data_IF_899666626292
#
_entry.id   IF_899666626292
#
_cell.length_a   1.000
_cell.length_b   1.000
_cell.length_c   1.000
_cell.angle_alpha   90.00
_cell.angle_beta   90.00
_cell.angle_gamma   90.00
#
_symmetry.space_group_name_H-M   'P 1'
#
loop_
_entity.id
_entity.type
_entity.pdbx_description
1 polymer ?
#
# COMPACT_ATOMS: atom_id res chain seq x y z
N UNK A 1 0.05 10.17 6.39
CA UNK A 1 1.00 10.64 7.45
C UNK A 1 2.41 10.48 6.91
N UNK A 2 2.86 9.48 6.24
CA UNK A 2 4.27 9.11 5.09
C UNK A 2 4.31 10.70 4.38
N UNK A 3 3.83 10.73 3.39
CA UNK A 3 3.29 12.06 2.81
C UNK A 3 4.03 13.36 2.93
N UNK A 4 3.37 13.44 4.66
CA UNK A 4 3.42 14.92 5.27
C UNK A 4 5.47 14.78 5.57
N UNK A 5 6.26 13.68 6.24
CA UNK A 5 7.41 13.48 6.70
C UNK A 5 8.38 13.75 5.47
N UNK A 6 8.23 13.15 4.46
CA UNK A 6 8.67 12.82 3.29
C UNK A 6 8.71 13.93 2.16
N UNK A 7 7.55 14.88 2.31
CA UNK A 7 7.58 16.67 1.86
C UNK A 7 8.30 17.47 2.77
N UNK A 8 8.61 17.20 4.23
CA UNK A 8 9.44 18.09 4.84
C UNK A 8 11.10 17.52 4.33
N UNK A 9 11.34 16.39 4.38
CA UNK A 9 12.41 16.05 3.92
C UNK A 9 13.12 16.19 2.54
N UNK A 10 12.36 16.07 1.78
CA UNK A 10 12.24 16.11 0.48
C UNK A 10 12.28 17.93 0.05
N UNK A 11 11.72 18.32 1.09
CA UNK A 11 11.49 20.04 0.31
C UNK A 11 12.91 20.61 1.25
N UNK A 12 13.60 19.90 2.24
CA UNK A 12 14.65 20.78 3.00
C UNK A 12 15.79 20.51 2.35
N UNK A 13 16.08 19.16 1.91
CA UNK A 13 17.25 18.69 1.44
C UNK A 13 17.19 18.03 -0.10
N UNK A 14 16.52 17.83 -0.88
CA UNK A 14 16.39 17.77 -2.07
C UNK A 14 15.95 18.83 -2.85
N UNK A 15 15.39 20.12 -2.30
CA UNK A 15 15.12 21.01 -3.01
C UNK A 15 13.39 21.18 -3.24
N UNK A 16 13.21 22.11 -4.18
CA UNK A 16 12.11 22.50 -4.26
C UNK A 16 11.48 21.92 -5.62
N UNK A 17 12.37 21.62 -6.74
CA UNK A 17 12.03 21.02 -7.66
C UNK A 17 11.75 19.65 -7.26
N UNK A 18 12.50 18.94 -6.60
CA UNK A 18 12.13 17.60 -5.87
C UNK A 18 11.05 17.31 -5.44
N UNK A 19 10.56 18.69 -4.14
CA UNK A 19 9.19 18.67 -3.59
C UNK A 19 8.20 18.35 -4.68
N UNK A 20 8.40 19.31 -5.70
CA UNK A 20 7.26 19.71 -6.88
C UNK A 20 6.94 18.21 -7.64
N UNK A 21 7.84 17.73 -7.66
CA UNK A 21 7.63 16.24 -8.75
C UNK A 21 7.21 15.21 -7.61
N UNK A 22 7.33 15.26 -6.33
CA UNK A 22 6.66 14.45 -5.01
C UNK A 22 5.06 14.65 -5.50
N UNK A 23 4.61 16.11 -5.38
CA UNK A 23 3.14 16.87 -4.72
C UNK A 23 2.75 16.42 -6.04
N UNK A 24 3.13 16.59 -7.13
CA UNK A 24 2.44 16.42 -7.98
C UNK A 24 2.36 14.81 -8.75
N UNK A 25 3.08 14.17 -7.57
CA UNK A 25 2.60 12.81 -8.02
C UNK A 25 1.51 12.27 -7.20
N UNK A 26 1.58 13.07 -5.58
CA UNK A 26 0.40 13.23 -4.87
C UNK A 26 -1.18 12.24 -5.30
N UNK A 27 -1.41 13.08 -6.28
CA UNK A 27 -3.09 12.72 -6.49
C UNK A 27 -3.40 11.78 -6.52
N UNK A 28 -2.39 11.39 -7.96
CA UNK A 28 -2.59 10.28 -8.35
C UNK A 28 -2.18 8.76 -7.58
N UNK A 29 -1.18 9.02 -5.97
CA UNK A 29 -0.95 8.08 -5.19
C UNK A 29 -1.77 7.57 -4.78
N UNK A 30 -2.87 9.09 -3.85
CA UNK A 30 -3.85 9.18 -3.19
C UNK A 30 -5.16 8.41 -3.79
N UNK A 31 -5.28 8.39 -4.81
CA UNK A 31 -6.01 7.83 -5.86
C UNK A 31 -5.91 6.05 -5.93
N UNK A 32 -4.53 5.91 -5.94
CA UNK A 32 -4.53 4.19 -5.86
C UNK A 32 -4.61 3.76 -4.47
N UNK A 33 -4.08 4.13 -3.22
CA UNK A 33 -4.56 4.09 -1.78
C UNK A 33 -6.08 4.12 -1.31
N UNK A 34 -6.73 5.18 -2.13
CA UNK A 34 -8.11 4.98 -1.83
C UNK A 34 -8.97 3.33 -2.50
N UNK A 35 -8.45 3.73 -3.59
CA UNK A 35 -8.78 2.09 -4.79
C UNK A 35 -8.97 1.03 -3.91
N UNK A 36 -7.66 0.75 -3.14
CA UNK A 36 -7.17 -0.14 -2.24
C UNK A 36 -7.76 -0.44 -1.11
N UNK A 37 -7.81 0.74 -0.72
CA UNK A 37 -8.42 0.85 0.74
C UNK A 37 -10.39 0.38 0.67
N UNK A 38 -10.69 0.87 -0.67
CA UNK A 38 -12.24 0.34 -0.87
C UNK A 38 -12.54 -0.89 -0.78
N UNK A 39 -11.95 -1.98 -1.34
CA UNK A 39 -11.43 -3.26 -1.69
C UNK A 39 -11.66 -3.65 -0.35
N UNK A 40 -10.68 -3.72 0.60
CA UNK A 40 -10.28 -3.73 1.52
C UNK A 40 -11.55 -3.41 2.73
N UNK A 41 -11.59 -2.33 2.85
CA UNK A 41 -13.11 -1.71 3.56
C UNK A 41 -14.60 -2.84 3.66
N UNK A 42 -14.99 -2.89 2.19
CA UNK A 42 -15.99 -4.15 1.73
C UNK A 42 -15.78 -5.56 2.50
N UNK A 43 -14.62 -5.87 2.20
CA UNK A 43 -13.57 -7.30 2.67
C UNK A 43 -13.99 -6.90 4.51
N UNK A 44 -13.44 -6.17 4.69
CA UNK A 44 -13.07 -6.24 6.35
C UNK A 44 -14.80 -6.22 6.82
N UNK A 45 -15.59 -5.37 6.53
CA UNK A 45 -17.08 -5.83 6.81
C UNK A 45 -17.33 -7.10 7.03
N UNK A 46 -17.47 -8.00 5.02
CA UNK A 46 -18.23 -8.97 5.30
C UNK A 46 -17.06 -10.30 6.14
N UNK A 47 -15.98 -9.76 6.75
CA UNK A 47 -15.30 -10.28 7.59
C UNK A 47 -15.82 -10.58 9.05
N UNK A 48 -15.28 -9.28 9.35
CA UNK A 48 -16.92 -8.98 10.83
C UNK A 48 -18.30 -9.29 11.18
N UNK A 49 -18.80 -9.17 10.01
CA UNK A 49 -19.99 -10.39 10.10
C UNK A 49 -19.93 -11.86 10.05
N UNK A 50 -19.07 -12.22 9.60
CA UNK A 50 -18.44 -13.94 9.94
C UNK A 50 -17.48 -14.41 11.24
N UNK A 51 -16.75 -13.02 11.75
CA UNK A 51 -16.85 -13.12 12.85
C UNK A 51 -17.37 -13.28 14.09
N UNK A 52 -18.57 -12.13 13.87
CA UNK A 52 -19.79 -12.45 14.53
C UNK A 52 -20.58 -13.23 14.63
N UNK A 53 -20.78 -14.04 13.91
CA UNK A 53 -21.57 -15.25 13.41
C UNK A 53 -21.15 -16.34 14.10
N UNK A 54 -19.36 -16.37 14.53
CA UNK A 54 -18.35 -17.38 14.80
C UNK A 54 -18.34 -18.51 13.29
N UNK A 55 -18.25 -17.85 11.89
CA UNK A 55 -18.12 -19.21 10.90
C UNK A 55 -16.94 -18.89 10.64
N UNK A 56 -15.92 -19.16 11.47
CA UNK A 56 -14.17 -18.60 10.93
C UNK A 56 -14.01 -19.99 9.69
N UNK A 57 -14.34 -20.30 9.15
CA UNK A 57 -14.05 -20.98 8.07
C UNK A 57 -14.48 -20.03 6.74
N UNK A 58 -15.47 -19.10 6.56
CA UNK A 58 -15.73 -18.04 6.18
C UNK A 58 -15.04 -17.30 6.34
N UNK A 59 -14.62 -16.40 7.12
CA UNK A 59 -13.55 -15.94 7.01
C UNK A 59 -12.01 -16.19 6.56
N UNK A 60 -11.88 -17.37 6.39
CA UNK A 60 -10.33 -17.66 5.68
C UNK A 60 -10.41 -17.86 4.19
N UNK A 61 -12.02 -18.11 3.76
CA UNK A 61 -12.31 -18.31 2.11
C UNK A 61 -12.29 -16.54 2.13
N UNK A 62 -12.78 -16.18 2.78
CA UNK A 62 -12.84 -14.23 2.65
C UNK A 62 -11.65 -13.54 2.57
N UNK A 63 -11.17 -14.13 3.33
CA UNK A 63 -9.30 -13.51 3.24
C UNK A 63 -8.68 -13.54 2.07
N UNK A 64 -8.95 -15.22 1.64
CA UNK A 64 -7.78 -15.66 0.28
C UNK A 64 -8.40 -15.17 -0.75
N UNK A 65 -9.82 -14.38 -0.56
CA UNK A 65 -10.46 -14.14 -2.00
C UNK A 65 -9.95 -12.65 -2.12
N UNK A 66 -10.22 -11.86 -1.00
CA UNK A 66 -9.43 -10.80 -0.45
C UNK A 66 -8.21 -10.47 -1.33
N UNK A 67 -7.17 -10.99 -0.95
CA UNK A 67 -5.69 -11.49 -1.32
C UNK A 67 -5.34 -11.63 -3.03
N UNK A 68 -6.01 -12.92 -3.36
CA UNK A 68 -6.21 -13.06 -4.55
C UNK A 68 -7.12 -11.94 -5.79
N UNK A 69 -8.25 -11.34 -5.31
CA UNK A 69 -8.63 -10.55 -6.19
C UNK A 69 -7.55 -8.57 -5.59
N UNK A 70 -7.23 -8.74 -4.91
CA UNK A 70 -6.94 -7.60 -4.22
C UNK A 70 -5.03 -7.63 -5.10
N UNK A 71 -4.80 -8.80 -4.86
CA UNK A 71 -2.98 -8.96 -5.57
C UNK A 71 -3.61 -8.44 -7.21
N UNK A 72 -4.25 -9.43 -7.97
CA UNK A 72 -4.45 -9.65 -9.38
C UNK A 72 -5.02 -8.22 -9.75
N UNK A 73 -5.63 -7.04 -9.19
CA UNK A 73 -6.24 -5.63 -9.13
C UNK A 73 -4.89 -5.24 -9.35
N UNK A 74 -3.86 -4.91 -8.37
CA UNK A 74 -2.58 -4.41 -8.20
C UNK A 74 -1.96 -4.85 -9.12
N UNK A 75 -1.77 -5.89 -9.29
CA UNK A 75 -0.93 -6.83 -10.26
C UNK A 75 -1.13 -5.60 -12.16
N UNK A 76 -1.94 -5.50 -12.29
CA UNK A 76 -2.84 -4.62 -13.77
C UNK A 76 -2.44 -3.22 -12.87
N UNK A 77 -2.81 -2.41 -12.06
CA UNK A 77 -2.29 -1.48 -11.69
C UNK A 77 -0.60 -0.64 -11.48
N UNK A 78 -0.01 -1.81 -11.54
CA UNK A 78 1.05 -1.62 -11.42
C UNK A 78 1.77 -2.18 -12.99
N UNK A 79 1.30 -2.94 -13.69
CA UNK A 79 1.55 -3.00 -15.11
C UNK A 79 1.11 -1.77 -16.24
N UNK A 80 0.12 -1.18 -15.78
CA UNK A 80 -0.70 0.05 -16.62
C UNK A 80 0.30 1.67 -16.18
N UNK A 81 0.06 1.44 -14.67
CA UNK A 81 0.97 2.22 -13.75
C UNK A 81 2.48 2.78 -14.67
N UNK A 82 3.12 2.15 -14.70
CA UNK A 82 4.34 1.50 -15.40
C UNK A 82 4.36 1.99 -17.28
N UNK A 83 3.56 1.53 -17.57
CA UNK A 83 3.58 1.88 -19.16
C UNK A 83 3.08 3.34 -19.04
N UNK A 84 1.80 3.70 -18.23
CA UNK A 84 1.01 4.83 -18.81
C UNK A 84 1.73 6.09 -17.74
N UNK A 85 2.67 5.94 -16.66
CA UNK A 85 3.15 7.00 -15.34
C UNK A 85 3.08 8.54 -16.81
N UNK A 86 4.32 7.99 -17.40
CA UNK A 86 4.51 9.81 -18.30
C UNK A 86 3.35 10.50 -18.99
N UNK A 87 2.22 9.09 -20.16
CA UNK A 87 1.00 10.11 -20.38
C UNK A 87 0.60 10.34 -19.54
N UNK A 88 0.06 9.68 -17.66
CA UNK A 88 -0.64 9.96 -16.99
C UNK A 88 -0.43 11.61 -16.46
N UNK A 89 1.08 11.30 -16.66
CA UNK A 89 2.01 13.26 -16.00
C UNK A 89 1.65 14.15 -16.68
N UNK A 90 1.56 14.09 -18.27
CA UNK A 90 1.39 14.78 -19.26
C UNK A 90 -0.41 15.13 -19.30
N UNK A 91 -1.15 14.34 -19.02
CA UNK A 91 -2.24 14.98 -18.80
C UNK A 91 -2.92 16.00 -17.89
N UNK A 92 -2.34 15.48 -16.51
CA UNK A 92 -1.84 16.32 -15.68
C UNK A 92 -1.02 17.89 -15.64
N UNK A 93 -0.66 18.11 -17.20
CA UNK A 93 0.54 18.92 -17.07
C UNK A 93 0.98 19.01 -16.66
N UNK A 94 2.31 18.13 -15.75
CA UNK A 94 3.59 18.33 -15.52
C UNK A 94 4.40 18.89 -16.05
N UNK A 95 4.89 20.42 -15.66
CA UNK A 95 5.63 21.02 -15.82
C UNK A 95 7.05 20.27 -16.62
N UNK A 96 7.86 20.29 -17.57
CA UNK A 96 8.99 19.59 -18.49
C UNK A 96 10.31 19.55 -17.73
N UNK A 97 10.54 20.66 -16.59
CA UNK A 97 11.50 20.34 -15.60
C UNK A 97 11.67 19.74 -14.44
N UNK A 98 10.26 19.01 -14.51
CA UNK A 98 10.07 17.82 -13.18
C UNK A 98 9.69 16.69 -14.14
N UNK A 99 9.28 17.15 -15.06
CA UNK A 99 8.55 15.37 -15.73
C UNK A 99 9.43 14.34 -15.33
N UNK A 100 11.09 13.93 -15.35
CA UNK A 100 11.80 13.11 -15.15
C UNK A 100 11.96 12.63 -13.77
N UNK A 101 11.86 13.64 -13.05
CA UNK A 101 11.95 13.36 -11.53
C UNK A 101 10.00 12.57 -10.80
N UNK A 102 9.21 13.62 -11.43
CA UNK A 102 7.92 12.76 -11.08
C UNK A 102 7.69 11.60 -11.60
N UNK A 103 8.29 11.37 -12.91
CA UNK A 103 8.00 9.90 -13.78
C UNK A 103 8.64 8.53 -12.72
N UNK A 104 9.85 8.92 -12.47
CA UNK A 104 11.07 8.13 -11.72
C UNK A 104 10.12 7.93 -9.87
N UNK A 105 9.81 8.74 -9.45
CA UNK A 105 9.17 8.89 -8.46
C UNK A 105 7.39 8.21 -8.16
N UNK A 106 7.06 7.86 -9.56
CA UNK A 106 5.64 7.56 -9.49
C UNK A 106 5.82 6.36 -10.11
N UNK A 107 6.74 5.62 -10.73
CA UNK A 107 7.30 4.64 -11.56
C UNK A 107 7.17 3.41 -9.81
N UNK A 108 8.08 3.92 -8.49
CA UNK A 108 8.40 3.87 -7.92
C UNK A 108 7.52 3.46 -6.72
N UNK A 109 5.86 4.41 -6.68
CA UNK A 109 5.39 4.18 -6.09
C UNK A 109 4.40 2.77 -6.67
N UNK A 110 4.49 2.74 -7.79
CA UNK A 110 3.52 1.83 -8.79
C UNK A 110 4.68 0.37 -8.13
N UNK A 111 5.57 0.25 -8.46
CA UNK A 111 6.30 -1.03 -8.09
C UNK A 111 6.00 -1.46 -6.44
N UNK A 112 5.71 -0.29 -5.43
CA UNK A 112 5.45 0.04 -4.03
C UNK A 112 4.12 -1.00 -3.45
N UNK A 113 2.69 -0.67 -4.48
CA UNK A 113 1.47 -0.15 -4.77
C UNK A 113 1.31 -2.28 -4.15
N UNK A 114 1.95 -3.22 -4.79
CA UNK A 114 1.37 -5.02 -3.76
C UNK A 114 2.03 -4.95 -2.46
N UNK A 115 3.10 -4.05 -1.69
CA UNK A 115 3.47 -4.11 -0.24
C UNK A 115 2.09 -2.96 0.50
N UNK A 116 1.99 -1.89 -0.37
CA UNK A 116 0.70 -1.43 0.41
C UNK A 116 -0.66 -2.04 0.10
N UNK A 117 -1.18 -2.67 -0.98
CA UNK A 117 -1.95 -3.92 -1.20
C UNK A 117 -2.18 -4.97 -0.01
N UNK A 118 -1.01 -5.71 0.30
CA UNK A 118 -0.95 -6.57 0.75
C UNK A 118 -1.04 -5.89 2.60
N UNK A 119 -0.18 -4.66 2.73
CA UNK A 119 -0.43 -4.29 4.00
C UNK A 119 -1.85 -3.77 4.42
N UNK A 120 -3.10 -3.36 3.72
CA UNK A 120 -4.29 -2.90 3.82
C UNK A 120 -5.33 -4.42 3.73
N UNK A 121 -4.59 -5.01 3.10
CA UNK A 121 -5.61 -6.66 3.30
C UNK A 121 -5.24 -7.26 4.52
N UNK A 122 -3.95 -7.34 5.22
CA UNK A 122 -3.74 -7.73 6.40
C UNK A 122 -3.97 -7.14 7.36
N UNK A 123 -4.44 -5.68 7.22
CA UNK A 123 -4.69 -4.59 8.33
C UNK A 123 -6.32 -5.00 8.28
N UNK A 124 -7.04 -5.11 7.28
CA UNK A 124 -8.36 -5.55 7.57
C UNK A 124 -8.79 -6.89 8.12
N UNK A 125 -8.47 -7.86 7.43
CA UNK A 125 -8.46 -9.04 8.44
C UNK A 125 -7.94 -8.90 9.97
N UNK A 126 -6.94 -7.97 10.31
CA UNK A 126 -6.31 -7.68 11.64
C UNK A 126 -8.03 -6.99 12.41
N UNK A 127 -8.11 -5.62 11.37
CA UNK A 127 -9.52 -4.92 12.32
C UNK A 127 -10.69 -5.66 12.23
N UNK A 128 -10.80 -6.69 11.41
CA UNK A 128 -12.00 -7.68 11.02
C UNK A 128 -12.53 -8.55 12.53
N UNK A 129 -11.75 -8.78 12.95
CA UNK A 129 -11.50 -9.48 14.60
C UNK A 129 -11.23 -8.66 15.80
N UNK A 130 -11.41 -7.68 15.63
CA UNK A 130 -11.08 -6.40 16.77
C UNK A 130 -9.30 -6.13 16.69
N UNK A 131 -8.79 -6.66 16.52
CA UNK A 131 -7.31 -5.83 16.37
C UNK A 131 -7.02 -5.00 15.43
N UNK A 132 -7.38 -3.94 16.16
CA UNK A 132 -6.99 -2.38 15.56
C UNK A 132 -5.93 -2.18 16.16
N UNK A 133 -4.96 -2.21 17.46
CA UNK A 133 -3.81 -1.65 17.37
C UNK A 133 -2.74 -2.07 16.94
N UNK A 134 -2.72 -3.40 16.28
CA UNK A 134 -1.31 -4.11 15.83
C UNK A 134 -0.98 -3.24 14.62
N UNK A 135 -2.29 -3.26 13.56
CA UNK A 135 -1.61 -2.63 12.16
C UNK A 135 -1.58 -1.13 12.18
N UNK A 136 -1.76 -0.26 13.19
CA UNK A 136 -1.47 1.09 13.42
C UNK A 136 -0.13 0.92 14.22
N UNK A 137 0.21 -0.02 15.21
CA UNK A 137 1.65 -0.02 16.01
C UNK A 137 2.64 -0.36 14.77
N UNK A 138 2.68 -0.88 14.06
CA UNK A 138 3.70 -1.20 12.56
C UNK A 138 3.47 -0.19 11.37
N UNK A 139 2.61 0.13 11.30
CA UNK A 139 2.27 2.13 10.53
C UNK A 139 3.16 2.97 11.25
N UNK A 140 3.11 2.95 12.46
CA UNK A 140 3.73 3.73 12.91
C UNK A 140 5.44 3.64 13.45
N UNK A 141 5.90 2.25 13.15
CA UNK A 141 6.80 1.71 12.90
C UNK A 141 7.62 2.00 12.02
N UNK A 142 6.84 1.77 11.08
CA UNK A 142 7.30 1.43 9.41
C UNK A 142 7.54 3.03 9.03
N UNK A 143 6.79 4.07 9.98
CA UNK A 143 6.66 5.12 9.44
C UNK A 143 7.93 6.69 9.83
N UNK A 144 8.32 5.63 10.97
CA UNK A 144 9.32 6.49 11.83
C UNK A 144 10.43 5.89 10.98
N UNK A 145 10.85 4.42 10.53
CA UNK A 145 12.33 4.04 9.56
C UNK A 145 12.04 4.71 8.25
N UNK A 146 10.49 5.14 7.17
CA UNK A 146 10.32 5.97 6.35
C UNK A 146 11.22 7.04 6.75
N UNK A 147 11.08 7.90 7.48
CA UNK A 147 11.85 9.18 7.74
C UNK A 147 13.18 8.99 7.88
N UNK A 148 13.84 8.14 8.74
CA UNK A 148 15.16 7.68 9.02
C UNK A 148 15.73 7.53 7.34
N UNK A 149 14.96 6.26 6.83
CA UNK A 149 15.34 5.99 5.20
C UNK A 149 15.34 6.99 4.50
N UNK A 150 14.70 8.19 4.17
CA UNK A 150 14.52 9.22 3.35
C UNK A 150 15.90 10.12 4.11
N UNK A 151 16.05 10.42 4.95
CA UNK A 151 16.92 11.19 5.38
C UNK A 151 18.21 9.90 5.07
N UNK A 152 18.47 9.19 5.12
CA UNK A 152 19.46 8.32 4.62
C UNK A 152 19.89 8.70 3.18
N UNK A 153 19.21 8.53 2.34
CA UNK A 153 18.96 8.07 0.44
C UNK A 153 18.68 9.51 0.12
N UNK A 154 17.69 10.94 0.76
CA UNK A 154 18.59 12.18 0.56
C UNK A 154 19.39 12.63 0.77
N UNK A 155 19.81 12.95 1.84
CA UNK A 155 20.66 13.88 2.91
C UNK A 155 22.41 12.91 2.51
N UNK A 156 22.28 11.66 2.89
CA UNK A 156 23.87 10.79 2.26
C UNK A 156 24.16 10.58 1.47
N UNK A 157 23.10 9.74 0.94
CA UNK A 157 23.44 9.39 -0.64
C UNK A 157 23.19 10.33 -2.09
N UNK A 158 22.38 11.21 -1.49
CA UNK A 158 22.15 12.29 -2.49
C UNK A 158 21.23 11.75 -3.67
N UNK A 159 20.64 10.68 -3.30
CA UNK A 159 19.57 9.95 -4.47
C UNK A 159 18.15 11.17 -4.62
N UNK A 160 18.24 12.08 -4.17
CA UNK A 160 16.57 13.15 -4.66
C UNK A 160 15.65 12.35 -5.03
N UNK A 161 14.42 12.42 -5.33
CA UNK A 161 13.04 11.92 -5.25
C UNK A 161 13.17 10.41 -5.65
N UNK A 162 14.30 9.90 -5.83
CA UNK A 162 14.40 8.67 -5.93
C UNK A 162 14.58 7.95 -4.76
N UNK A 163 15.31 8.28 -3.57
CA UNK A 163 15.45 7.92 -2.24
C UNK A 163 14.31 8.03 -1.68
N UNK A 164 13.28 9.49 -1.97
CA UNK A 164 12.26 9.17 -0.87
C UNK A 164 11.26 7.98 -1.89
N UNK A 165 11.15 8.04 -2.92
CA UNK A 165 10.10 7.08 -3.32
C UNK A 165 11.01 5.76 -3.02
N UNK A 166 12.26 5.34 -2.76
CA UNK A 166 13.10 3.72 -2.31
C UNK A 166 12.36 3.82 -0.68
N UNK A 167 12.37 4.79 -0.30
CA UNK A 167 12.54 4.46 1.66
C UNK A 167 10.91 4.33 1.95
N UNK A 168 10.25 4.90 1.04
CA UNK A 168 8.75 4.75 1.30
C UNK A 168 8.39 3.12 0.69
N UNK A 169 8.85 3.19 -0.49
CA UNK A 169 8.50 1.60 -1.01
C UNK A 169 9.04 0.51 0.16
N UNK A 170 10.82 0.39 0.57
CA UNK A 170 10.86 -0.61 1.92
C UNK A 170 9.76 -0.30 2.86
N UNK A 171 9.35 1.44 3.52
CA UNK A 171 8.60 1.16 4.79
C UNK A 171 7.62 0.16 4.55
N UNK A 172 6.66 0.47 3.38
CA UNK A 172 5.80 -0.42 3.15
C UNK A 172 5.84 -2.07 3.24
N UNK A 173 6.86 -2.24 2.48
CA UNK A 173 7.32 -3.93 2.95
C UNK A 173 7.32 -4.28 3.89
N UNK A 174 8.22 -3.54 4.92
CA UNK A 174 8.22 -3.75 5.75
C UNK A 174 6.97 -3.95 6.52
N UNK A 175 5.81 -3.03 7.07
CA UNK A 175 4.86 -3.05 7.29
C UNK A 175 4.44 -4.23 6.90
N UNK A 176 4.56 -4.81 5.78
CA UNK A 176 3.27 -5.56 5.01
C UNK A 176 3.70 -6.63 5.70
N UNK A 177 5.33 -6.97 5.92
CA UNK A 177 5.62 -8.27 6.15
C UNK A 177 5.55 -8.41 8.02
N UNK A 178 5.69 -7.18 8.37
CA UNK A 178 5.10 -7.34 9.83
C UNK A 178 3.86 -7.66 10.24
N UNK A 179 3.05 -7.39 9.42
CA UNK A 179 1.76 -7.67 9.48
C UNK A 179 1.27 -9.71 9.14
N UNK A 180 2.30 -9.84 7.81
CA UNK A 180 2.14 -11.17 7.46
C UNK A 180 2.63 -12.08 8.18
N UNK A 181 3.42 -11.97 9.07
CA UNK A 181 4.26 -12.55 10.04
C UNK A 181 3.99 -12.89 11.26
N UNK A 182 2.80 -11.56 12.13
CA UNK A 182 2.13 -11.36 12.91
C UNK A 182 0.64 -12.53 12.60
N UNK A 183 0.04 -11.95 11.35
CA UNK A 183 -1.34 -12.81 11.51
C UNK A 183 -1.08 -14.56 11.31
N UNK A 184 0.38 -14.63 10.96
CA UNK A 184 1.01 -16.37 10.85
C UNK A 184 1.43 -16.69 11.84
N UNK A 185 1.99 -16.23 12.59
CA UNK A 185 2.02 -16.34 14.10
C UNK A 185 1.37 -16.70 15.61
N UNK A 186 0.23 -15.91 15.16
CA UNK A 186 -0.92 -15.00 16.26
C UNK A 186 -2.00 -15.27 15.71
N UNK A 187 -2.35 -15.33 14.96
CA UNK A 187 -3.70 -15.06 14.34
C UNK A 187 -4.35 -16.46 13.50
N UNK A 188 -4.42 -17.76 14.46
CA UNK A 188 -5.23 -19.05 13.70
C UNK A 188 -6.01 -18.43 12.67
N UNK A 189 -7.17 -17.96 12.87
CA UNK A 189 -9.13 -18.05 12.26
C UNK A 189 -8.44 -17.18 10.90
N UNK A 190 -7.14 -16.40 10.49
CA UNK A 190 -6.38 -15.74 9.18
C UNK A 190 -5.55 -16.57 8.75
N UNK A 191 -5.05 -17.88 8.99
CA UNK A 191 -4.64 -18.67 8.43
C UNK A 191 -4.74 -19.59 6.86
N UNK A 192 -4.28 -18.81 6.00
CA UNK A 192 -4.99 -19.42 4.77
C UNK A 192 -4.21 -20.50 4.34
N UNK A 193 -4.92 -21.43 4.16
CA UNK A 193 -4.67 -22.95 3.15
C UNK A 193 -4.91 -22.77 2.03
N UNK A 194 -4.18 -23.36 0.56
CA UNK A 194 -4.16 -23.79 -0.66
C UNK A 194 -6.13 -23.73 -1.05
N UNK A 195 -6.70 -24.40 -0.10
CA UNK A 195 -7.94 -25.44 -0.07
C UNK A 195 -9.06 -23.60 -0.23
N UNK A 196 -8.22 -22.44 0.67
CA UNK A 196 -9.39 -21.39 0.58
C UNK A 196 -9.07 -20.15 -0.58
N UNK A 197 -8.19 -20.86 -1.49
CA UNK A 197 -7.77 -19.78 -2.77
C UNK A 197 -8.89 -20.47 -3.73
N UNK A 198 -9.79 -21.22 -3.45
CA UNK A 198 -10.60 -21.45 -4.53
C UNK A 198 -11.91 -20.63 -4.67
N UNK A 199 -12.00 -20.11 -6.09
CA UNK A 199 -12.68 -19.02 -6.45
C UNK A 199 -13.83 -19.04 -6.05
N UNK A 200 -14.37 -18.22 -5.14
CA UNK A 200 -16.02 -18.14 -4.63
C UNK A 200 -16.74 -17.32 -5.28
N UNK A 201 -17.50 -17.47 -6.54
CA UNK A 201 -18.35 -16.54 -6.85
C UNK A 201 -19.31 -15.65 -6.16
N UNK A 202 -19.73 -16.07 -5.24
CA UNK A 202 -20.96 -15.71 -4.22
C UNK A 202 -20.16 -14.56 -2.89
N UNK A 203 -18.60 -15.01 -2.70
CA UNK A 203 -18.20 -13.92 -1.81
C UNK A 203 -17.65 -12.23 -2.58
N UNK A 204 -17.19 -13.01 -4.19
CA UNK A 204 -16.92 -12.05 -4.36
C UNK A 204 -18.36 -11.00 -5.02
N UNK A 205 -19.28 -11.23 -5.01
CA UNK A 205 -20.40 -10.56 -5.50
C UNK A 205 -20.85 -10.29 -4.23
N UNK A 206 -20.54 -10.72 -2.63
CA UNK A 206 -20.96 -9.80 -1.78
C UNK A 206 -19.88 -8.39 -1.09
N UNK A 207 -19.00 -9.10 -1.45
CA UNK A 207 -17.57 -7.92 -1.26
C UNK A 207 -17.70 -6.74 -1.95
N UNK A 208 -17.95 -6.87 -3.04
CA UNK A 208 -17.96 -5.56 -4.33
C UNK A 208 -19.27 -5.46 -4.88
#
# INVERSE_FOLDING_TARGET
TYNAVDSIIVGKFAGTKALAAVGTSDPIVNMLILGISGICIGASVLMSEFFGAKIYEDIKNEFATTISIGMGITAIIVILGLLLSNTILNLIQTPPEIMADANSYLKLVFIGAPFTCLYNIYSAGLRSIGDSKTPINFLAISSVLNGCLDYIFIRIFNMGVIGAGLATVIAEGISAVLCMVYVFRKVPMLHVERKHFKFNRRLINRTF
#
